data_IF_832656916511
#
_entry.id   IF_832656916511
#
_cell.length_a   1.000
_cell.length_b   1.000
_cell.length_c   1.000
_cell.angle_alpha   90.00
_cell.angle_beta   90.00
_cell.angle_gamma   90.00
#
_symmetry.space_group_name_H-M   'P 1'
#
loop_
_entity.id
_entity.type
_entity.pdbx_description
1 polymer ?
#
# COMPACT_ATOMS: atom_id res chain seq x y z
N UNK A 1 15.42 -19.08 14.11
CA UNK A 1 14.04 -18.60 15.00
C UNK A 1 12.97 -18.51 13.75
N UNK A 2 12.21 -19.26 12.96
CA UNK A 2 12.04 -18.95 11.46
C UNK A 2 10.46 -19.76 11.79
N UNK A 3 10.02 -21.13 12.42
CA UNK A 3 8.88 -21.65 12.52
C UNK A 3 7.58 -21.20 12.60
N UNK A 4 7.77 -20.35 13.63
CA UNK A 4 6.59 -19.56 14.69
C UNK A 4 6.00 -18.13 13.19
N UNK A 5 7.16 -17.53 12.81
CA UNK A 5 6.46 -16.41 11.75
C UNK A 5 6.14 -17.26 10.51
N UNK A 6 7.02 -18.59 10.23
CA UNK A 6 6.39 -18.56 8.64
C UNK A 6 5.11 -19.51 8.83
N UNK A 7 4.30 -19.88 9.96
CA UNK A 7 2.82 -20.39 10.45
C UNK A 7 2.49 -19.30 10.30
N UNK A 8 2.39 -18.26 11.13
CA UNK A 8 1.49 -16.95 11.75
C UNK A 8 1.54 -16.62 9.44
N UNK A 9 2.57 -16.35 8.81
CA UNK A 9 2.75 -15.80 7.69
C UNK A 9 1.61 -17.00 6.45
N UNK A 10 1.71 -18.30 6.70
CA UNK A 10 0.77 -19.29 6.00
C UNK A 10 -0.46 -19.11 6.25
N UNK A 11 -0.77 -19.03 7.40
CA UNK A 11 -1.99 -18.73 8.20
C UNK A 11 -2.91 -17.57 7.63
N UNK A 12 -2.07 -16.40 7.88
CA UNK A 12 -2.90 -15.17 7.00
C UNK A 12 -2.88 -14.74 5.85
N UNK A 13 -1.93 -15.61 4.83
CA UNK A 13 -2.76 -16.21 3.54
C UNK A 13 -3.98 -16.84 3.43
N UNK A 14 -4.20 -17.50 3.94
CA UNK A 14 -5.43 -19.16 4.05
C UNK A 14 -6.20 -18.11 4.40
N UNK A 15 -6.36 -17.24 5.43
CA UNK A 15 -7.83 -16.94 5.86
C UNK A 15 -7.85 -15.41 5.06
N UNK A 16 -6.59 -15.06 4.36
CA UNK A 16 -6.99 -13.19 3.64
C UNK A 16 -7.48 -13.94 2.20
N UNK A 17 -7.05 -15.41 1.87
CA UNK A 17 -7.29 -15.35 0.05
C UNK A 17 -9.18 -15.98 0.46
N UNK A 18 -9.75 -16.96 1.28
CA UNK A 18 -10.57 -17.19 1.59
C UNK A 18 -11.88 -16.02 2.33
N UNK A 19 -11.39 -15.29 2.98
CA UNK A 19 -11.81 -14.41 3.23
C UNK A 19 -12.15 -13.35 1.74
N UNK A 20 -11.63 -13.24 1.13
CA UNK A 20 -11.43 -12.57 -0.12
C UNK A 20 -11.88 -13.19 -1.24
N UNK A 21 -12.36 -14.29 -1.33
CA UNK A 21 -13.28 -14.95 -2.35
C UNK A 21 -14.37 -15.05 -1.78
N UNK A 22 -14.86 -15.08 -0.68
CA UNK A 22 -16.23 -14.47 0.11
C UNK A 22 -16.17 -12.97 0.11
N UNK A 23 -15.80 -12.77 0.07
CA UNK A 23 -16.42 -11.10 -0.28
C UNK A 23 -16.94 -11.15 -1.69
N UNK A 24 -15.77 -11.41 -2.52
CA UNK A 24 -16.03 -11.15 -4.05
C UNK A 24 -17.19 -12.08 -4.72
N UNK A 25 -17.82 -12.80 -3.76
CA UNK A 25 -18.91 -14.14 -4.63
C UNK A 25 -20.16 -13.35 -3.91
N UNK A 26 -19.91 -12.47 -2.34
CA UNK A 26 -21.42 -11.53 -1.67
C UNK A 26 -21.16 -10.46 -3.14
N UNK A 27 -20.55 -9.48 -3.39
CA UNK A 27 -20.66 -8.63 -4.16
C UNK A 27 -20.85 -8.90 -5.64
N UNK A 28 -20.77 -10.37 -5.95
CA UNK A 28 -20.80 -10.76 -7.38
C UNK A 28 -19.65 -9.93 -8.42
N UNK A 29 -18.49 -10.21 -8.11
CA UNK A 29 -17.58 -9.66 -8.82
C UNK A 29 -16.90 -10.81 -8.85
N UNK A 30 -15.49 -10.46 -10.11
CA UNK A 30 -14.06 -11.23 -10.31
C UNK A 30 -13.45 -10.60 -9.12
N UNK A 31 -12.56 -11.85 -9.50
CA UNK A 31 -11.32 -11.64 -8.58
C UNK A 31 -10.64 -10.75 -9.43
N UNK A 32 -10.03 -9.60 -9.01
CA UNK A 32 -8.57 -9.12 -9.53
C UNK A 32 -7.91 -8.49 -8.31
N UNK A 33 -6.44 -8.02 -8.83
CA UNK A 33 -5.57 -7.46 -8.06
C UNK A 33 -5.71 -6.37 -7.22
N UNK A 34 -6.80 -5.36 -8.34
CA UNK A 34 -6.92 -4.23 -7.80
C UNK A 34 -7.99 -4.39 -6.52
N UNK A 35 -9.01 -5.19 -6.90
CA UNK A 35 -10.00 -5.91 -5.45
C UNK A 35 -9.19 -6.29 -4.75
N UNK A 36 -8.69 -6.83 -4.34
CA UNK A 36 -7.69 -7.27 -3.59
C UNK A 36 -7.08 -6.78 -2.60
N UNK A 37 -6.80 -5.87 -3.16
CA UNK A 37 -5.60 -4.00 -2.52
C UNK A 37 -6.74 -3.40 -2.04
N UNK A 38 -8.06 -3.05 -2.76
CA UNK A 38 -9.34 -2.73 -2.22
C UNK A 38 -9.58 -3.20 -1.00
N UNK A 39 -9.90 -4.88 -0.70
CA UNK A 39 -10.50 -5.34 0.13
C UNK A 39 -9.04 -5.32 1.32
N UNK A 40 -7.99 -5.81 0.95
CA UNK A 40 -7.68 -5.30 2.54
C UNK A 40 -7.35 -4.13 2.91
N UNK A 41 -7.92 -3.12 2.25
CA UNK A 41 -7.69 -1.28 2.57
C UNK A 41 -9.09 -1.18 3.57
N UNK A 42 -9.82 -2.10 2.93
CA UNK A 42 -11.45 -2.08 3.41
C UNK A 42 -11.71 -2.50 4.86
N UNK A 43 -10.55 -3.56 4.98
CA UNK A 43 -10.76 -4.31 6.21
C UNK A 43 -9.29 -3.93 7.40
N UNK A 44 -8.73 -2.84 7.11
CA UNK A 44 -7.81 -2.31 7.75
C UNK A 44 -6.14 -2.96 8.18
N UNK A 45 -6.28 -3.96 6.95
CA UNK A 45 -5.00 -4.66 7.19
C UNK A 45 -3.75 -4.20 7.36
N UNK A 46 -3.77 -3.26 6.73
CA UNK A 46 -2.81 -2.21 6.25
C UNK A 46 -2.98 -0.99 6.49
N UNK A 47 -2.48 -0.01 7.71
CA UNK A 47 -2.76 1.17 8.53
C UNK A 47 -2.25 1.97 7.63
N UNK A 48 -3.40 3.44 7.35
CA UNK A 48 -3.08 4.07 6.30
C UNK A 48 -2.16 4.71 5.96
N UNK A 49 -1.01 4.91 7.56
CA UNK A 49 0.21 5.63 7.33
C UNK A 49 1.01 5.35 6.49
N UNK A 50 1.33 3.39 6.26
CA UNK A 50 1.82 2.75 5.84
C UNK A 50 1.43 3.17 4.15
N UNK A 51 0.20 2.76 3.78
CA UNK A 51 -0.19 3.11 2.51
C UNK A 51 0.58 4.48 1.86
N UNK A 52 0.34 5.53 2.43
CA UNK A 52 0.52 7.31 2.42
C UNK A 52 2.58 6.56 2.19
N UNK A 53 2.64 6.18 3.43
CA UNK A 53 4.33 6.57 3.65
C UNK A 53 4.54 5.86 2.27
N UNK A 54 4.73 4.32 1.76
CA UNK A 54 5.17 3.82 1.22
C UNK A 54 4.88 4.58 -0.45
N UNK A 55 3.40 4.79 -0.93
CA UNK A 55 3.42 5.72 -2.16
C UNK A 55 4.07 6.78 -2.13
N UNK A 56 4.29 8.04 -0.72
CA UNK A 56 5.46 8.93 -0.98
C UNK A 56 6.92 8.69 -1.40
N UNK A 57 7.13 7.48 -1.00
CA UNK A 57 8.74 7.00 -1.19
C UNK A 57 8.71 6.83 -2.30
N UNK A 58 7.81 6.04 -3.00
CA UNK A 58 7.97 5.42 -4.55
C UNK A 58 8.05 6.25 -5.85
N UNK A 59 7.10 7.31 -5.37
CA UNK A 59 6.71 8.26 -5.99
C UNK A 59 8.55 9.76 -5.78
N UNK A 60 8.85 9.53 -5.03
CA UNK A 60 9.97 10.52 -4.17
C UNK A 60 11.38 9.50 -5.42
N UNK A 61 11.49 8.04 -4.84
CA UNK A 61 12.23 7.59 -5.52
C UNK A 61 12.31 7.89 -7.61
N UNK A 62 10.68 8.21 -8.07
CA UNK A 62 10.87 8.55 -9.29
C UNK A 62 11.21 9.44 -9.67
N UNK A 63 10.67 10.56 -8.75
CA UNK A 63 11.26 11.83 -9.18
C UNK A 63 12.99 12.12 -9.18
N UNK A 64 13.99 11.20 -8.11
CA UNK A 64 14.81 11.05 -7.86
C UNK A 64 15.81 10.78 -9.26
N UNK A 65 15.56 9.67 -10.11
CA UNK A 65 15.93 9.60 -11.29
C UNK A 65 15.92 9.88 -11.96
N UNK A 66 15.20 11.51 -12.08
CA UNK A 66 15.50 12.65 -13.37
C UNK A 66 16.35 13.94 -13.28
N UNK A 67 16.89 13.24 -14.42
CA UNK A 67 18.07 14.35 -14.90
C UNK A 67 18.01 15.40 -14.05
N UNK A 68 17.20 16.42 -14.33
CA UNK A 68 16.60 17.64 -13.19
C UNK A 68 16.21 17.48 -11.77
N UNK A 69 16.44 16.78 -11.29
CA UNK A 69 16.37 16.45 -9.79
C UNK A 69 16.56 17.41 -8.96
N UNK A 70 15.80 18.53 -8.17
CA UNK A 70 15.73 19.17 -6.87
C UNK A 70 15.52 18.43 -5.72
N UNK A 71 15.93 18.62 -5.03
CA UNK A 71 15.36 17.86 -3.67
C UNK A 71 14.26 18.62 -2.80
N UNK A 72 14.80 19.89 -3.20
CA UNK A 72 13.69 21.01 -2.04
C UNK A 72 12.40 21.05 -2.94
N UNK A 73 12.71 20.82 -4.12
CA UNK A 73 11.52 20.89 -5.08
C UNK A 73 10.76 19.80 -4.98
N UNK A 74 11.31 18.69 -5.00
CA UNK A 74 10.53 17.12 -4.79
C UNK A 74 9.89 17.14 -3.53
N UNK A 75 10.26 17.47 -2.77
CA UNK A 75 9.71 17.75 -1.65
C UNK A 75 8.15 18.15 -1.28
N UNK A 76 8.26 19.37 -2.05
CA UNK A 76 7.21 20.23 -2.03
C UNK A 76 6.50 20.06 -3.15
N UNK A 77 6.67 19.30 -4.52
CA UNK A 77 5.54 18.62 -5.34
C UNK A 77 4.94 17.33 -4.44
N UNK A 78 5.70 16.99 -4.21
CA UNK A 78 4.81 15.68 -2.95
C UNK A 78 4.09 16.17 -2.24
N UNK A 79 4.62 17.12 -1.00
CA UNK A 79 3.65 17.75 -0.21
C UNK A 79 2.28 18.08 -0.81
N UNK A 80 2.32 18.76 -1.59
CA UNK A 80 1.16 19.60 -2.70
C UNK A 80 0.37 18.18 -3.00
N UNK A 81 0.73 17.38 -3.40
CA UNK A 81 0.06 16.39 -4.34
C UNK A 81 -0.48 15.02 -3.40
N UNK A 82 0.10 14.88 -2.17
CA UNK A 82 -0.28 13.94 -1.11
C UNK A 82 -0.96 14.50 -0.05
N UNK A 83 -1.36 16.11 -0.05
CA UNK A 83 -1.90 17.31 0.82
C UNK A 83 -1.24 17.04 2.24
N UNK A 84 -0.21 16.92 2.19
CA UNK A 84 0.21 16.91 3.50
C UNK A 84 1.42 18.07 3.82
N UNK A 85 2.55 17.91 4.92
CA UNK A 85 3.25 18.54 4.92
C UNK A 85 4.44 18.29 4.93
N UNK A 86 5.37 19.70 4.20
CA UNK A 86 7.09 19.06 3.92
C UNK A 86 7.43 18.58 4.93
N UNK A 87 7.42 18.76 6.45
CA UNK A 87 7.96 18.23 7.60
C UNK A 87 7.45 16.50 7.12
N UNK A 88 6.40 16.20 6.67
CA UNK A 88 5.85 14.81 6.90
C UNK A 88 6.11 13.80 5.53
N UNK A 89 6.40 14.69 4.32
CA UNK A 89 7.54 13.90 3.51
C UNK A 89 9.06 13.34 3.77
#
# INVERSE_FOLDING_TARGET
MDGNRKHILDKFQEHLSENFDNWCRSQGVTKSDDRLVTYIIDQELIPPVQIQRYAILREYDKLSRQPAFQKSQSVNILAHRFNISERTV
#
